data_IF_195551269503
#
_entry.id   IF_195551269503
#
_cell.length_a   1.000
_cell.length_b   1.000
_cell.length_c   1.000
_cell.angle_alpha   90.00
_cell.angle_beta   90.00
_cell.angle_gamma   90.00
#
_symmetry.space_group_name_H-M   'P 1'
#
loop_
_entity.id
_entity.type
_entity.pdbx_description
1 polymer ?
#
# COMPACT_ATOMS: atom_id res chain seq x y z
N UNK A 1 -10.88 -33.85 29.64
CA UNK A 1 -9.09 -33.80 29.60
C UNK A 1 -9.20 -34.22 30.97
N UNK A 2 -8.20 -34.99 31.12
CA UNK A 2 -7.78 -35.34 32.49
C UNK A 2 -6.72 -34.32 32.52
N UNK A 3 -6.07 -33.83 33.60
CA UNK A 3 -5.18 -32.85 33.94
C UNK A 3 -3.39 -33.17 33.74
N UNK A 4 -3.44 -34.51 33.76
CA UNK A 4 -2.34 -34.83 32.55
C UNK A 4 -1.72 -34.55 31.25
N UNK A 5 -3.23 -34.93 30.86
CA UNK A 5 -3.31 -34.42 29.61
C UNK A 5 -3.38 -32.88 28.95
N UNK A 6 -3.97 -32.38 29.85
CA UNK A 6 -3.96 -30.70 29.35
C UNK A 6 -2.17 -30.21 29.93
N UNK A 7 -1.84 -30.81 30.45
CA UNK A 7 -0.33 -30.09 31.07
C UNK A 7 0.34 -30.56 30.24
N UNK A 8 0.37 -31.76 29.23
CA UNK A 8 1.45 -32.38 28.32
C UNK A 8 1.21 -31.49 27.12
N UNK A 9 0.11 -31.13 26.68
CA UNK A 9 -0.08 -30.22 25.97
C UNK A 9 -0.12 -28.61 25.79
N UNK A 10 0.33 -28.65 26.82
CA UNK A 10 0.49 -26.87 27.26
C UNK A 10 2.07 -26.89 27.63
N UNK A 11 2.71 -28.28 27.47
CA UNK A 11 4.08 -28.09 27.77
C UNK A 11 4.62 -27.85 26.38
N UNK A 12 3.51 -28.83 25.30
CA UNK A 12 4.57 -29.06 23.59
C UNK A 12 3.95 -27.79 22.51
N UNK A 13 3.33 -26.72 23.78
CA UNK A 13 2.73 -25.55 22.97
C UNK A 13 3.14 -24.09 23.55
N UNK A 14 2.87 -22.88 22.87
CA UNK A 14 3.24 -21.67 23.48
C UNK A 14 1.39 -20.80 23.22
N UNK A 15 1.59 -20.38 24.63
CA UNK A 15 -0.24 -19.77 24.94
C UNK A 15 0.13 -18.01 25.47
N UNK A 16 -0.67 -17.68 24.74
CA UNK A 16 -0.66 -16.02 25.48
C UNK A 16 -1.81 -16.38 26.79
N UNK A 17 -2.70 -17.05 27.01
CA UNK A 17 -3.22 -17.17 28.48
C UNK A 17 -3.83 -18.60 28.43
N UNK A 18 -3.03 -18.80 29.82
CA UNK A 18 -3.78 -20.19 30.62
C UNK A 18 -4.40 -19.85 31.61
N UNK A 19 -5.59 -20.14 31.64
CA UNK A 19 -6.54 -20.30 33.00
C UNK A 19 -6.54 -21.64 33.81
N UNK A 20 -6.02 -21.80 35.28
CA UNK A 20 -5.56 -22.93 35.28
C UNK A 20 -6.71 -22.88 36.40
N UNK A 21 -7.39 -24.21 36.52
CA UNK A 21 -8.42 -24.33 38.26
C UNK A 21 -7.96 -24.35 39.16
N UNK A 22 -8.82 -24.60 40.41
CA UNK A 22 -8.24 -24.34 42.21
C UNK A 22 -7.61 -26.02 41.87
N UNK A 23 -7.94 -26.82 41.15
CA UNK A 23 -7.39 -28.82 41.33
C UNK A 23 -5.95 -28.81 41.01
N UNK A 24 -5.67 -28.16 40.79
CA UNK A 24 -3.96 -27.76 39.34
C UNK A 24 -3.06 -27.85 41.23
N UNK A 25 -1.99 -28.89 41.14
CA UNK A 25 -0.81 -28.87 42.55
C UNK A 25 0.08 -27.78 41.55
N UNK A 26 0.28 -27.41 42.82
CA UNK A 26 1.72 -26.54 42.96
C UNK A 26 3.17 -26.43 42.50
N UNK A 27 3.07 -27.98 41.62
CA UNK A 27 4.38 -28.70 41.38
C UNK A 27 4.15 -28.41 39.75
N UNK A 28 3.08 -28.45 39.41
CA UNK A 28 2.51 -28.06 37.57
C UNK A 28 2.78 -26.83 37.60
N UNK A 29 2.26 -25.86 38.20
CA UNK A 29 2.37 -24.76 37.71
C UNK A 29 3.46 -24.33 37.72
N UNK A 30 4.67 -25.12 38.15
CA UNK A 30 6.25 -24.82 37.72
C UNK A 30 6.30 -24.82 36.11
N UNK A 31 5.47 -26.23 35.75
CA UNK A 31 5.57 -26.12 34.47
C UNK A 31 5.62 -25.08 33.36
N UNK A 32 4.33 -24.35 33.80
CA UNK A 32 4.15 -23.98 32.67
C UNK A 32 4.23 -22.08 32.87
N UNK A 33 6.05 -21.90 33.27
CA UNK A 33 6.55 -21.20 32.95
C UNK A 33 6.81 -20.13 31.75
N UNK A 34 6.78 -20.99 30.78
CA UNK A 34 6.91 -20.43 29.26
C UNK A 34 6.02 -20.03 28.45
N UNK A 35 4.80 -19.83 29.31
CA UNK A 35 3.68 -19.21 28.80
C UNK A 35 3.60 -17.49 29.10
N UNK A 36 2.60 -16.63 28.35
CA UNK A 36 2.91 -15.27 28.86
C UNK A 36 2.16 -14.33 29.90
N UNK A 37 0.80 -14.98 29.82
CA UNK A 37 0.50 -14.91 31.15
C UNK A 37 -0.70 -16.24 31.60
N UNK A 38 -0.03 -16.45 33.11
CA UNK A 38 -1.13 -17.29 33.34
C UNK A 38 -1.98 -16.77 34.65
N UNK A 39 -3.26 -17.40 34.82
CA UNK A 39 -4.21 -16.90 35.86
C UNK A 39 -4.89 -18.07 36.46
N UNK A 40 -4.25 -18.12 38.24
CA UNK A 40 -5.06 -18.97 38.44
C UNK A 40 -6.67 -18.62 39.25
N UNK A 41 -7.77 -19.77 39.27
CA UNK A 41 -8.99 -19.75 39.80
C UNK A 41 -8.86 -20.30 41.03
N UNK A 42 -9.17 -19.52 42.11
CA UNK A 42 -9.33 -19.92 43.19
C UNK A 42 -10.39 -19.52 44.23
N UNK A 43 -10.61 -20.50 45.07
CA UNK A 43 -11.97 -20.17 46.11
C UNK A 43 -11.78 -19.47 47.01
N UNK A 44 -10.47 -19.64 47.60
CA UNK A 44 -9.58 -18.45 48.92
C UNK A 44 -8.59 -17.47 48.05
N UNK A 45 -8.66 -16.48 48.46
CA UNK A 45 -7.16 -15.59 47.92
C UNK A 45 -6.08 -15.86 48.77
N UNK A 46 -4.95 -16.38 48.21
CA UNK A 46 -3.97 -16.66 49.31
C UNK A 46 -3.50 -15.51 50.18
N UNK A 47 -2.93 -15.88 51.64
CA UNK A 47 -2.51 -14.95 51.72
C UNK A 47 -1.15 -14.46 51.59
N UNK A 48 -1.65 -12.28 51.81
CA UNK A 48 -0.18 -11.72 51.29
C UNK A 48 0.96 -11.98 51.26
N UNK A 49 1.34 -12.76 52.70
CA UNK A 49 2.45 -13.00 52.83
C UNK A 49 3.19 -14.33 52.15
N UNK A 50 2.19 -15.42 51.56
CA UNK A 50 3.05 -16.29 51.03
C UNK A 50 3.02 -15.90 49.22
N UNK A 51 2.98 -14.92 49.01
CA UNK A 51 3.08 -14.69 47.36
C UNK A 51 4.24 -13.39 46.99
N UNK A 52 5.31 -13.34 47.83
CA UNK A 52 6.57 -12.66 47.29
C UNK A 52 7.44 -13.31 46.09
N UNK A 53 6.54 -14.04 45.39
CA UNK A 53 7.42 -14.29 44.30
C UNK A 53 6.72 -13.37 43.34
N UNK A 54 7.88 -13.01 42.52
CA UNK A 54 7.77 -11.77 41.10
C UNK A 54 7.28 -12.93 39.72
N UNK A 55 6.77 -13.83 40.30
CA UNK A 55 6.71 -14.81 38.96
C UNK A 55 5.07 -16.17 39.68
N UNK A 56 4.77 -15.44 40.66
CA UNK A 56 3.26 -16.52 41.25
C UNK A 56 2.17 -15.68 39.79
N UNK A 57 1.38 -16.79 39.17
CA UNK A 57 0.12 -16.49 38.11
C UNK A 57 -0.87 -15.87 39.65
N UNK A 58 -1.23 -14.62 38.53
CA UNK A 58 -2.17 -13.88 38.70
C UNK A 58 -3.49 -14.41 39.39
N UNK A 59 -3.90 -14.32 40.35
CA UNK A 59 -5.02 -15.55 41.27
C UNK A 59 -6.77 -14.04 40.87
N UNK A 60 -7.90 -14.79 41.00
CA UNK A 60 -8.66 -14.48 40.49
C UNK A 60 -9.27 -15.25 41.73
N UNK A 61 -10.47 -14.90 42.57
CA UNK A 61 -11.29 -15.60 43.30
C UNK A 61 -12.73 -16.26 42.28
N UNK A 62 -13.08 -17.19 42.88
CA UNK A 62 -14.44 -17.15 42.38
C UNK A 62 -15.27 -17.53 43.72
N UNK A 63 -16.89 -17.78 43.24
CA UNK A 63 -17.94 -17.24 41.98
C UNK A 63 -17.42 -15.71 41.84
N UNK A 64 -17.27 -15.20 40.63
CA UNK A 64 -17.30 -13.26 40.64
C UNK A 64 -16.18 -13.27 39.48
N UNK A 65 -15.46 -13.97 38.66
CA UNK A 65 -14.07 -14.04 37.95
C UNK A 65 -13.99 -13.50 36.77
N UNK A 66 -15.57 -13.59 36.16
CA UNK A 66 -15.59 -13.17 34.71
C UNK A 66 -15.50 -11.82 34.21
N UNK A 67 -15.96 -10.95 35.33
CA UNK A 67 -15.38 -9.07 34.60
C UNK A 67 -14.04 -9.30 34.61
N UNK A 68 -13.35 -9.36 35.44
CA UNK A 68 -11.94 -9.84 35.98
C UNK A 68 -10.97 -10.76 34.84
N UNK A 69 -11.63 -11.70 34.38
CA UNK A 69 -11.51 -12.47 33.16
C UNK A 69 -11.42 -11.89 31.81
N UNK A 70 -12.51 -10.67 31.71
CA UNK A 70 -12.43 -10.39 30.63
C UNK A 70 -11.33 -9.28 30.36
N UNK A 71 -11.58 -8.77 31.55
CA UNK A 71 -10.63 -7.97 31.48
C UNK A 71 -9.08 -8.25 31.04
N UNK A 72 -8.53 -9.13 31.54
CA UNK A 72 -7.35 -10.12 31.19
C UNK A 72 -7.51 -10.25 29.57
N UNK A 73 -8.14 -10.89 29.82
CA UNK A 73 -8.59 -11.54 28.00
C UNK A 73 -8.76 -9.96 27.07
N UNK A 74 -8.93 -9.05 27.13
CA UNK A 74 -9.12 -7.49 26.46
C UNK A 74 -7.79 -6.84 26.57
N UNK A 75 -7.31 -7.02 27.69
CA UNK A 75 -5.91 -6.56 27.76
C UNK A 75 -4.70 -7.70 26.83
N UNK A 76 -4.61 -8.68 26.60
CA UNK A 76 -3.72 -9.54 26.30
C UNK A 76 -4.03 -9.33 24.59
N UNK A 77 -5.32 -9.09 24.41
CA UNK A 77 -5.85 -9.06 22.76
C UNK A 77 -5.26 -7.87 22.80
N UNK A 78 -5.41 -6.13 23.01
CA UNK A 78 -5.09 -5.22 23.04
C UNK A 78 -3.32 -5.45 22.78
N UNK A 79 -2.85 -6.18 23.79
CA UNK A 79 -0.94 -6.35 23.38
C UNK A 79 -0.45 -6.98 22.53
N UNK A 80 -1.20 -8.32 22.15
CA UNK A 80 -1.00 -8.63 20.66
C UNK A 80 -1.65 -7.60 19.70
N UNK A 81 -2.50 -7.48 19.81
CA UNK A 81 -3.27 -6.08 18.82
C UNK A 81 -1.82 -5.60 18.42
N UNK A 82 -1.38 -4.48 19.06
CA UNK A 82 0.10 -3.66 19.28
C UNK A 82 0.93 -4.56 18.95
N UNK A 83 1.61 -5.83 19.56
CA UNK A 83 2.39 -6.31 18.93
C UNK A 83 2.69 -6.91 17.19
N UNK A 84 1.27 -7.05 16.70
CA UNK A 84 0.81 -7.46 15.03
C UNK A 84 1.02 -6.48 14.89
N UNK A 85 -0.01 -5.57 15.01
CA UNK A 85 0.30 -4.16 14.23
C UNK A 85 1.18 -3.04 14.02
N UNK A 86 2.88 -3.18 15.08
CA UNK A 86 3.95 -2.73 15.34
C UNK A 86 5.01 -3.36 14.78
N UNK A 87 4.27 -5.04 14.82
CA UNK A 87 5.63 -5.76 13.70
C UNK A 87 5.98 -5.02 12.15
N UNK A 88 6.69 -4.96 11.94
CA UNK A 88 8.11 -4.37 10.39
C UNK A 88 7.53 -4.93 9.65
N UNK A 89 6.95 -6.63 9.73
CA UNK A 89 6.31 -7.09 8.37
C UNK A 89 4.76 -6.55 8.54
N UNK A 90 4.00 -6.18 9.27
CA UNK A 90 2.79 -5.56 9.08
C UNK A 90 2.68 -4.03 8.98
N UNK A 91 3.80 -3.10 9.55
CA UNK A 91 3.34 -2.12 8.86
C UNK A 91 3.66 -2.00 7.54
N UNK A 92 5.09 -3.08 6.93
CA UNK A 92 5.12 -3.00 5.80
C UNK A 92 4.60 -3.28 4.69
N UNK A 93 3.18 -4.44 5.50
CA UNK A 93 2.33 -4.84 4.26
C UNK A 93 0.99 -3.69 4.35
N UNK A 94 0.84 -3.22 5.44
CA UNK A 94 -0.28 -2.01 5.70
C UNK A 94 0.41 -0.84 4.91
N UNK A 95 1.88 -0.65 4.32
CA UNK A 95 1.76 0.32 3.32
C UNK A 95 1.98 -0.28 2.05
N UNK A 96 2.05 -1.55 1.89
CA UNK A 96 1.74 -2.02 0.77
C UNK A 96 0.78 -2.48 -0.22
N UNK A 97 -0.34 -2.29 1.09
CA UNK A 97 -2.14 -2.79 0.90
C UNK A 97 -2.75 -2.02 -0.19
N UNK A 98 -1.74 -1.12 -1.11
CA UNK A 98 -2.64 -0.56 -2.08
C UNK A 98 -2.12 -1.46 -3.87
N UNK A 99 -1.11 -2.27 -3.45
CA UNK A 99 -0.89 -3.33 -4.52
C UNK A 99 -0.80 -4.63 -3.98
N UNK A 100 -2.05 -4.67 -5.14
CA UNK A 100 -2.99 -6.58 -4.62
C UNK A 100 -1.89 -7.13 -5.30
N UNK A 101 -2.09 -8.60 -5.27
CA UNK A 101 -1.78 -9.74 -5.81
C UNK A 101 -0.19 -10.57 -4.74
N UNK A 102 -0.31 -11.60 -5.43
CA UNK A 102 0.64 -12.22 -4.56
C UNK A 102 1.54 -13.21 -5.71
N UNK A 103 1.32 -12.72 -6.76
CA UNK A 103 2.38 -13.64 -8.19
C UNK A 103 3.79 -13.55 -7.75
N UNK A 104 4.67 -13.53 -8.95
CA UNK A 104 5.62 -13.88 -9.02
C UNK A 104 6.37 -12.50 -9.21
N UNK A 105 5.56 -12.02 -10.40
CA UNK A 105 5.36 -10.49 -11.05
C UNK A 105 5.61 -9.60 -10.29
N UNK A 106 4.16 -9.56 -8.99
CA UNK A 106 4.37 -8.62 -8.79
C UNK A 106 5.12 -8.46 -7.36
N UNK A 107 5.33 -9.40 -6.98
CA UNK A 107 6.26 -9.48 -5.63
C UNK A 107 7.85 -8.85 -5.91
N UNK A 108 7.99 -8.76 -7.11
CA UNK A 108 9.55 -8.02 -7.87
C UNK A 108 9.58 -6.57 -7.71
N UNK A 109 7.92 -6.34 -8.32
CA UNK A 109 8.11 -4.73 -7.67
C UNK A 109 7.93 -4.48 -7.04
N UNK A 110 7.43 -5.16 -5.54
CA UNK A 110 7.00 -4.82 -4.44
C UNK A 110 8.20 -4.76 -3.56
N UNK A 111 9.55 -6.06 -3.77
CA UNK A 111 10.55 -5.53 -3.40
C UNK A 111 11.26 -4.38 -4.26
N UNK A 112 11.33 -3.96 -5.03
CA UNK A 112 11.43 -2.79 -5.86
C UNK A 112 11.56 -1.54 -5.04
N UNK A 113 9.82 -1.48 -4.75
CA UNK A 113 9.46 -0.37 -4.21
C UNK A 113 10.22 -0.33 -2.87
N UNK A 114 10.24 -1.56 -2.32
CA UNK A 114 11.08 -1.41 -1.03
C UNK A 114 12.93 -1.08 -0.68
N UNK A 115 13.16 -1.85 -2.11
CA UNK A 115 14.93 -1.25 -2.26
C UNK A 115 15.03 0.25 -3.17
N UNK A 116 14.12 1.07 -3.98
CA UNK A 116 14.28 2.11 -4.50
C UNK A 116 13.57 3.34 -3.80
N UNK A 117 12.62 3.10 -3.09
CA UNK A 117 11.42 3.87 -1.93
C UNK A 117 12.47 4.72 -1.07
N UNK A 118 13.65 4.20 -0.66
CA UNK A 118 14.47 4.89 0.00
C UNK A 118 15.87 5.41 -0.65
N UNK A 119 15.69 5.46 -1.60
CA UNK A 119 16.69 5.36 -2.77
C UNK A 119 16.37 7.18 -3.24
N UNK A 120 17.80 8.18 -3.18
CA UNK A 120 17.75 9.48 -3.45
C UNK A 120 17.91 8.88 -4.73
N UNK A 121 16.71 10.24 -5.68
CA UNK A 121 16.78 10.13 -7.45
C UNK A 121 15.74 9.57 -8.01
N UNK A 122 15.67 10.12 -8.84
CA UNK A 122 13.98 9.70 -10.23
C UNK A 122 13.91 8.45 -10.37
N UNK A 123 12.87 8.16 -10.26
CA UNK A 123 12.33 6.31 -10.84
C UNK A 123 11.24 7.01 -11.84
N UNK A 124 11.47 5.87 -12.96
CA UNK A 124 10.78 5.82 -14.14
C UNK A 124 9.83 4.55 -13.86
N UNK A 125 8.51 4.78 -14.04
CA UNK A 125 7.82 3.60 -13.93
C UNK A 125 7.03 3.19 -15.40
N UNK A 126 7.63 1.78 -15.80
CA UNK A 126 6.99 1.83 -17.45
C UNK A 126 5.96 0.81 -16.91
N UNK A 127 4.61 0.35 -18.09
CA UNK A 127 4.12 -0.45 -18.39
C UNK A 127 2.34 0.13 -18.74
N UNK A 128 1.63 -0.77 -19.27
CA UNK A 128 0.55 -0.30 -19.73
C UNK A 128 -0.15 0.45 -19.39
N UNK A 129 -1.13 1.21 -19.71
CA UNK A 129 -2.41 1.90 -19.42
C UNK A 129 -3.62 0.82 -18.42
N UNK A 130 -3.95 1.03 -16.75
CA UNK A 130 -3.96 0.50 -16.26
C UNK A 130 -3.66 -1.04 -15.45
N UNK A 131 -2.06 -1.01 -14.92
CA UNK A 131 -1.71 -1.88 -14.10
C UNK A 131 -0.98 -1.25 -13.26
N UNK A 132 -1.38 -0.01 -12.89
CA UNK A 132 -1.03 0.36 -11.50
C UNK A 132 -0.07 1.61 -11.19
N UNK A 133 0.58 2.20 -11.84
CA UNK A 133 1.60 2.61 -12.09
C UNK A 133 1.44 3.84 -11.01
N UNK A 134 0.17 4.62 -11.02
CA UNK A 134 -0.28 5.84 -9.86
C UNK A 134 0.15 4.99 -8.24
N UNK A 135 -0.61 3.63 -8.22
CA UNK A 135 -0.46 3.04 -7.02
C UNK A 135 1.05 3.30 -6.72
N UNK A 136 1.92 2.83 -7.85
CA UNK A 136 3.67 2.41 -7.76
C UNK A 136 3.92 3.77 -7.04
N UNK A 137 3.80 4.72 -7.60
CA UNK A 137 4.68 6.48 -7.57
C UNK A 137 4.22 6.30 -5.89
N UNK A 138 3.13 6.26 -5.32
CA UNK A 138 2.07 6.62 -4.08
C UNK A 138 3.26 6.17 -3.44
N UNK A 139 3.21 4.47 -3.29
CA UNK A 139 4.07 3.23 -2.76
C UNK A 139 5.77 4.14 -2.47
N UNK A 140 6.14 4.33 -3.51
CA UNK A 140 8.07 4.55 -3.51
C UNK A 140 8.06 5.96 -3.11
N UNK A 141 6.87 7.02 -2.80
CA UNK A 141 6.82 8.63 -1.85
C UNK A 141 6.65 7.97 -0.21
N UNK A 142 5.84 7.06 0.21
CA UNK A 142 5.72 6.52 1.18
C UNK A 142 6.40 5.77 1.95
N UNK A 143 7.48 5.22 1.06
CA UNK A 143 8.87 4.27 1.55
C UNK A 143 10.04 5.28 1.14
N UNK A 144 9.83 6.76 0.72
CA UNK A 144 10.69 7.58 0.84
C UNK A 144 11.51 8.28 1.96
N UNK A 145 12.35 8.99 2.46
CA UNK A 145 12.95 9.67 3.40
C UNK A 145 11.95 11.13 3.81
N UNK A 146 11.29 11.09 2.65
CA UNK A 146 10.48 12.63 2.36
C UNK A 146 8.59 12.12 1.96
N UNK A 147 8.86 11.33 2.77
CA UNK A 147 6.92 10.49 2.92
C UNK A 147 6.25 11.36 3.71
N UNK A 148 6.82 12.22 4.39
CA UNK A 148 5.95 13.55 5.18
C UNK A 148 5.68 14.40 4.53
N UNK A 149 6.17 14.80 3.48
CA UNK A 149 6.33 16.10 2.64
C UNK A 149 4.99 15.85 1.68
N UNK A 150 4.93 16.82 0.96
CA UNK A 150 3.79 16.69 -0.44
C UNK A 150 4.33 15.65 -1.47
N UNK A 151 2.95 14.53 -1.53
CA UNK A 151 2.99 13.81 -2.94
C UNK A 151 1.73 14.82 -3.65
N UNK A 152 2.56 15.51 -5.25
CA UNK A 152 2.07 16.38 -5.79
C UNK A 152 1.42 15.16 -7.23
N UNK A 153 0.70 14.99 -7.90
CA UNK A 153 0.45 13.73 -8.84
C UNK A 153 0.04 14.67 -9.89
N UNK A 154 0.28 14.46 -11.14
CA UNK A 154 -0.09 15.53 -12.21
C UNK A 154 0.03 14.59 -13.28
N UNK A 155 -0.95 13.94 -14.30
CA UNK A 155 -0.90 14.16 -15.65
C UNK A 155 -0.50 14.56 -16.65
N UNK A 156 0.72 14.58 -17.18
CA UNK A 156 1.37 15.20 -18.15
C UNK A 156 0.49 15.61 -19.93
N UNK A 157 -0.35 14.33 -19.83
CA UNK A 157 -1.16 14.61 -21.22
C UNK A 157 -2.13 15.22 -21.19
N UNK A 158 -2.77 15.58 -20.12
CA UNK A 158 -3.87 16.53 -19.24
C UNK A 158 -3.72 18.15 -19.11
N UNK A 159 -2.55 18.34 -19.08
CA UNK A 159 -2.05 19.79 -19.40
C UNK A 159 -2.34 20.36 -20.67
N UNK A 160 -2.64 21.33 -20.67
CA UNK A 160 -2.64 22.36 -22.40
C UNK A 160 -1.31 22.38 -22.88
N UNK A 161 -0.86 22.23 -23.86
CA UNK A 161 0.52 22.01 -24.37
C UNK A 161 1.40 23.64 -24.22
N UNK A 162 -0.38 24.50 -24.50
CA UNK A 162 0.12 26.25 -23.97
C UNK A 162 0.56 26.41 -22.82
N UNK A 163 0.20 25.62 -21.74
CA UNK A 163 0.14 25.73 -20.23
C UNK A 163 0.94 25.04 -19.66
N UNK A 164 1.11 24.47 -20.41
CA UNK A 164 1.91 23.00 -19.46
C UNK A 164 3.81 23.34 -18.89
N UNK A 165 4.60 24.61 -19.74
CA UNK A 165 5.39 24.96 -18.40
C UNK A 165 4.97 26.16 -17.27
N UNK A 166 3.92 26.59 -17.58
CA UNK A 166 3.22 27.85 -16.33
C UNK A 166 2.74 26.74 -15.34
N UNK A 167 2.12 26.35 -15.26
CA UNK A 167 1.90 25.00 -14.70
C UNK A 167 2.76 24.16 -13.71
N UNK A 168 3.96 23.77 -14.72
CA UNK A 168 4.92 22.72 -14.02
C UNK A 168 6.06 23.73 -12.78
N UNK A 169 6.21 24.92 -13.61
CA UNK A 169 7.37 25.47 -13.18
C UNK A 169 6.89 27.00 -12.34
N UNK A 170 5.70 27.09 -12.93
CA UNK A 170 4.95 28.75 -12.58
C UNK A 170 5.24 29.93 -13.53
N UNK A 171 4.67 30.79 -13.22
CA UNK A 171 4.55 32.15 -14.12
C UNK A 171 4.73 33.27 -13.27
N UNK A 172 5.45 34.07 -14.17
CA UNK A 172 5.72 35.58 -13.38
C UNK A 172 4.20 36.59 -14.20
N UNK A 173 3.81 37.67 -13.85
CA UNK A 173 3.24 38.79 -14.49
C UNK A 173 3.79 39.02 -15.50
N UNK A 174 3.41 39.06 -17.17
CA UNK A 174 3.79 39.71 -18.37
C UNK A 174 4.59 38.26 -18.54
N UNK A 175 4.40 37.02 -18.21
CA UNK A 175 5.01 36.22 -19.36
C UNK A 175 4.23 35.96 -20.56
N UNK A 176 2.98 35.75 -20.81
CA UNK A 176 2.17 35.67 -21.35
C UNK A 176 0.93 36.59 -21.44
N UNK A 177 0.19 36.94 -22.78
CA UNK A 177 -1.05 38.04 -22.65
C UNK A 177 -2.01 37.39 -21.45
N UNK A 178 -2.17 38.41 -20.32
CA UNK A 178 -2.85 37.98 -19.23
C UNK A 178 -2.32 37.25 -18.46
N UNK A 179 -1.19 36.58 -18.13
CA UNK A 179 -0.57 36.47 -17.02
C UNK A 179 0.16 36.50 -16.18
N UNK A 180 -0.57 36.00 -14.76
CA UNK A 180 -0.54 36.72 -13.05
C UNK A 180 0.43 35.84 -12.71
N UNK A 181 1.02 35.93 -11.77
CA UNK A 181 1.56 35.29 -10.56
C UNK A 181 1.59 34.30 -10.72
N UNK A 182 1.98 33.16 -10.57
CA UNK A 182 1.16 31.53 -10.28
C UNK A 182 2.20 30.81 -9.77
N UNK A 183 2.44 30.21 -9.05
CA UNK A 183 3.27 29.21 -7.95
C UNK A 183 3.19 27.81 -9.35
N UNK A 184 4.18 27.21 -9.27
CA UNK A 184 4.36 26.04 -10.62
C UNK A 184 4.01 24.73 -9.41
N UNK A 185 3.98 23.09 -9.73
CA UNK A 185 3.47 21.88 -9.20
C UNK A 185 4.93 21.38 -8.33
N UNK A 186 5.82 22.03 -9.19
CA UNK A 186 7.68 21.61 -8.76
C UNK A 186 7.84 22.79 -7.34
N UNK A 187 6.68 23.85 -6.84
CA UNK A 187 7.13 24.56 -5.88
C UNK A 187 5.84 23.92 -4.96
N UNK A 188 4.52 23.37 -5.25
CA UNK A 188 4.02 22.69 -4.40
C UNK A 188 4.10 21.36 -3.88
N UNK A 189 5.29 20.68 -4.48
CA UNK A 189 5.90 19.33 -4.34
C UNK A 189 7.21 19.70 -3.36
N UNK A 190 7.52 20.73 -2.93
CA UNK A 190 9.08 21.07 -2.50
C UNK A 190 8.93 20.22 -1.16
N UNK A 191 10.29 19.98 -0.75
CA UNK A 191 10.29 18.87 0.44
C UNK A 191 9.78 17.42 0.25
N UNK A 192 9.23 17.22 -0.76
CA UNK A 192 8.47 15.88 -1.12
C UNK A 192 8.69 15.48 -2.45
N UNK A 193 7.69 14.66 -3.38
CA UNK A 193 7.49 14.09 -4.69
C UNK A 193 6.57 14.75 -5.67
N UNK A 194 6.93 14.85 -6.58
CA UNK A 194 6.04 15.85 -7.72
C UNK A 194 6.28 13.90 -8.50
N UNK A 195 5.17 13.87 -9.08
CA UNK A 195 4.54 12.73 -9.95
C UNK A 195 4.31 12.96 -11.23
N UNK A 196 4.83 12.65 -12.37
CA UNK A 196 4.44 12.78 -13.53
C UNK A 196 4.36 11.46 -14.56
N UNK A 197 2.81 11.44 -14.72
CA UNK A 197 1.81 10.45 -15.84
C UNK A 197 1.95 10.77 -16.33
N UNK A 198 2.33 10.08 -17.75
CA UNK A 198 2.35 9.99 -18.99
C UNK A 198 3.64 11.17 -19.49
N UNK A 199 4.38 10.57 -18.97
CA UNK A 199 6.13 12.00 -18.96
C UNK A 199 6.40 11.98 -20.22
N UNK A 200 6.02 11.27 -21.46
CA UNK A 200 6.52 10.66 -22.68
C UNK A 200 5.62 11.74 -23.75
N UNK A 201 4.72 12.52 -22.99
CA UNK A 201 3.58 13.64 -23.63
C UNK A 201 4.07 15.13 -23.51
N UNK A 202 4.86 15.33 -22.67
CA UNK A 202 6.00 16.36 -22.30
C UNK A 202 6.69 16.99 -23.77
N UNK A 203 6.07 18.66 -23.51
CA UNK A 203 7.13 19.01 -24.97
C UNK A 203 7.89 19.58 -24.77
N UNK A 204 8.65 19.36 -25.99
CA UNK A 204 10.33 19.38 -25.91
C UNK A 204 11.10 20.67 -24.98
N UNK A 205 10.01 21.66 -25.01
CA UNK A 205 10.37 22.87 -23.72
C UNK A 205 10.74 22.54 -22.37
N UNK A 206 9.98 22.17 -22.53
CA UNK A 206 9.14 21.02 -21.08
C UNK A 206 10.04 20.54 -20.37
N UNK A 207 10.95 19.06 -21.33
CA UNK A 207 11.38 18.35 -21.14
C UNK A 207 12.82 19.12 -20.75
N UNK A 208 13.34 20.15 -21.50
CA UNK A 208 14.60 20.64 -21.38
C UNK A 208 14.42 21.50 -19.78
N UNK A 209 13.26 22.41 -19.58
CA UNK A 209 13.38 22.95 -18.19
C UNK A 209 13.32 21.61 -17.31
N UNK A 210 12.82 20.70 -17.39
CA UNK A 210 13.03 19.44 -16.58
C UNK A 210 14.08 18.44 -16.37
N UNK A 211 14.78 19.01 -16.92
CA UNK A 211 16.55 18.53 -16.84
C UNK A 211 17.42 19.22 -16.49
N UNK A 212 16.80 20.40 -16.61
CA UNK A 212 17.85 21.58 -15.79
C UNK A 212 17.23 21.21 -14.06
N UNK A 213 15.98 21.54 -13.75
CA UNK A 213 15.55 20.85 -12.40
C UNK A 213 16.47 19.84 -11.62
N UNK A 214 16.54 18.61 -12.78
CA UNK A 214 16.90 17.36 -12.70
C UNK A 214 18.72 17.76 -11.88
N UNK A 215 19.15 18.47 -12.99
CA UNK A 215 20.51 18.62 -13.00
C UNK A 215 21.28 19.73 -11.18
N UNK A 216 20.01 20.82 -11.19
CA UNK A 216 20.64 22.09 -10.86
C UNK A 216 19.74 21.76 -9.28
N UNK A 217 18.83 21.13 -9.27
CA UNK A 217 17.62 21.34 -7.99
C UNK A 217 17.35 22.78 -7.66
N UNK A 218 17.09 23.52 -8.47
CA UNK A 218 16.19 24.85 -9.17
C UNK A 218 15.70 25.35 -9.86
N UNK A 219 14.23 25.25 -10.24
CA UNK A 219 13.33 25.98 -11.08
C UNK A 219 13.53 27.49 -11.48
N UNK A 220 13.20 27.79 -12.89
CA UNK A 220 12.82 29.33 -12.87
C UNK A 220 11.48 28.94 -13.41
N UNK A 221 10.46 30.27 -12.81
CA UNK A 221 9.02 30.79 -13.87
C UNK A 221 9.56 30.84 -14.78
N UNK A 222 8.51 30.80 -15.90
CA UNK A 222 8.10 31.55 -16.90
C UNK A 222 7.97 33.09 -16.42
N UNK A 223 8.98 33.79 -17.48
CA UNK A 223 9.13 35.21 -17.56
C UNK A 223 10.09 35.69 -16.64
N UNK A 224 10.99 34.61 -15.79
CA UNK A 224 11.33 34.82 -15.20
C UNK A 224 13.42 33.96 -15.29
N UNK A 225 14.34 35.09 -14.92
CA UNK A 225 15.56 34.78 -14.88
C UNK A 225 16.39 34.17 -14.09
N UNK A 226 15.33 34.75 -12.44
CA UNK A 226 15.73 34.51 -10.81
C UNK A 226 15.25 32.88 -10.79
N UNK A 227 16.42 31.59 -10.32
CA UNK A 227 16.42 30.83 -10.18
C UNK A 227 16.10 30.41 -8.41
N UNK A 228 15.13 29.26 -8.42
CA UNK A 228 14.36 29.17 -6.66
C UNK A 228 14.75 27.81 -6.83
N UNK A 229 15.26 27.86 -5.56
CA UNK A 229 15.78 26.18 -5.31
C UNK A 229 14.77 26.18 -4.57
N UNK A 230 14.47 24.15 -5.26
CA UNK A 230 13.43 23.14 -4.67
C UNK A 230 13.84 21.53 -4.39
N UNK A 231 13.70 21.56 -3.48
CA UNK A 231 13.88 19.69 -2.78
C UNK A 231 12.62 18.98 -3.37
N UNK A 232 12.64 18.57 -4.54
CA UNK A 232 11.83 17.77 -4.88
C UNK A 232 12.08 16.35 -5.81
N UNK A 233 11.52 15.31 -5.37
CA UNK A 233 11.86 13.84 -5.92
C UNK A 233 11.00 13.62 -7.23
N UNK A 234 11.99 13.26 -8.32
CA UNK A 234 11.04 13.06 -9.43
C UNK A 234 10.21 11.41 -9.23
N UNK A 235 8.94 11.51 -9.84
CA UNK A 235 8.56 10.37 -10.23
C UNK A 235 7.62 10.32 -11.41
N UNK A 236 8.32 9.19 -12.27
CA UNK A 236 7.67 9.15 -13.36
C UNK A 236 6.97 7.94 -13.82
N UNK A 237 5.79 8.17 -14.72
CA UNK A 237 5.09 7.06 -15.43
C UNK A 237 5.11 7.34 -17.11
N UNK A 238 5.10 6.04 -17.76
CA UNK A 238 4.52 6.03 -19.02
C UNK A 238 4.29 4.46 -19.74
N UNK A 239 3.24 4.99 -20.64
CA UNK A 239 3.16 3.24 -21.23
C UNK A 239 3.64 3.40 -22.59
N UNK A 240 4.27 4.76 -23.08
CA UNK A 240 5.05 4.83 -24.51
C UNK A 240 6.43 4.51 -24.46
N UNK A 241 6.80 3.90 -25.30
CA UNK A 241 8.33 3.39 -25.93
C UNK A 241 9.25 5.17 -26.01
N UNK A 242 9.61 4.97 -24.96
CA UNK A 242 10.80 5.91 -24.94
C UNK A 242 11.98 5.94 -25.57
N UNK A 243 12.37 5.04 -25.62
CA UNK A 243 13.20 4.93 -26.48
C UNK A 243 13.06 5.32 -28.02
N UNK A 244 12.16 4.53 -28.43
CA UNK A 244 11.32 5.49 -30.20
C UNK A 244 11.24 6.72 -29.94
N UNK A 245 10.70 6.65 -29.12
CA UNK A 245 10.45 8.96 -29.09
C UNK A 245 11.54 8.96 -29.15
N UNK A 246 12.86 8.79 -28.19
CA UNK A 246 14.07 9.53 -28.94
C UNK A 246 14.65 9.36 -30.38
N UNK A 247 14.05 8.52 -30.84
CA UNK A 247 14.54 8.20 -32.71
C UNK A 247 13.85 8.88 -32.95
N UNK A 248 12.75 9.28 -32.64
CA UNK A 248 11.49 10.08 -33.60
C UNK A 248 12.15 11.46 -33.52
N UNK A 249 12.88 12.03 -32.67
CA UNK A 249 12.68 13.63 -31.93
C UNK A 249 11.86 13.77 -31.30
N UNK A 250 10.88 13.20 -30.42
CA UNK A 250 10.32 13.89 -29.63
C UNK A 250 10.36 13.72 -27.85
N UNK A 251 11.44 13.23 -27.99
CA UNK A 251 11.96 13.23 -26.63
C UNK A 251 13.51 13.15 -26.55
N UNK A 252 13.43 13.88 -25.81
CA UNK A 252 15.47 14.03 -25.91
C UNK A 252 16.03 12.58 -24.84
N UNK A 253 17.32 12.57 -24.85
CA UNK A 253 17.79 11.11 -24.87
C UNK A 253 18.69 11.43 -23.67
N UNK A 254 19.21 12.61 -23.60
CA UNK A 254 19.56 13.62 -21.89
C UNK A 254 19.13 13.38 -20.84
N UNK A 255 17.33 13.52 -21.26
CA UNK A 255 16.29 13.74 -20.25
C UNK A 255 16.27 11.94 -19.94
N UNK A 256 15.98 11.23 -20.86
CA UNK A 256 15.62 9.41 -20.58
C UNK A 256 16.78 9.06 -20.00
N UNK A 257 18.16 9.36 -19.47
CA UNK A 257 19.04 9.16 -19.40
C UNK A 257 19.24 9.29 -17.96
N UNK A 258 18.50 10.65 -17.56
CA UNK A 258 18.46 11.42 -16.24
C UNK A 258 17.43 11.11 -15.68
N UNK A 259 16.14 10.67 -15.74
CA UNK A 259 14.96 10.13 -15.18
C UNK A 259 15.23 8.21 -14.89
N UNK A 260 16.09 7.71 -15.56
CA UNK A 260 15.85 6.72 -15.73
C UNK A 260 17.34 6.20 -14.64
N UNK A 261 17.08 6.40 -13.69
CA UNK A 261 18.12 6.22 -12.87
C UNK A 261 17.72 4.77 -11.94
N UNK A 262 16.50 4.95 -11.69
CA UNK A 262 15.60 3.51 -11.26
C UNK A 262 14.55 3.58 -12.04
N UNK A 263 14.37 1.88 -12.24
CA UNK A 263 13.21 1.41 -13.21
C UNK A 263 12.42 0.90 -12.38
N UNK A 264 11.16 0.43 -12.37
CA UNK A 264 10.32 -0.58 -12.11
C UNK A 264 8.87 -1.03 -13.46
N UNK A 265 9.10 -2.20 -13.90
CA UNK A 265 8.02 -2.47 -14.51
C UNK A 265 6.48 -2.45 -13.66
N UNK A 266 5.94 -2.00 -14.15
CA UNK A 266 4.24 -2.84 -14.39
C UNK A 266 3.80 -3.81 -15.18
N UNK A 267 3.60 -5.08 -14.39
CA UNK A 267 3.46 -6.15 -14.94
C UNK A 267 1.92 -6.17 -15.86
N UNK A 268 1.50 -6.41 -17.22
CA UNK A 268 0.29 -6.64 -17.56
C UNK A 268 -0.76 -7.51 -16.51
N UNK A 269 -1.61 -7.34 -16.17
CA UNK A 269 -2.68 -8.49 -15.70
C UNK A 269 -2.32 -9.74 -16.40
N UNK A 270 -2.47 -9.80 -17.95
CA UNK A 270 -1.99 -11.49 -18.63
C UNK A 270 -0.95 -11.79 -17.78
N UNK A 271 0.36 -11.22 -17.27
CA UNK A 271 1.02 -11.45 -17.03
C UNK A 271 0.93 -12.30 -15.39
N UNK A 272 0.27 -12.10 -14.70
CA UNK A 272 0.27 -11.50 -13.63
C UNK A 272 -1.67 -12.66 -13.23
N UNK A 273 -1.54 -13.16 -14.18
CA UNK A 273 -3.30 -13.42 -14.19
C UNK A 273 -4.35 -14.14 -12.41
N UNK A 274 -3.13 -14.91 -12.02
CA UNK A 274 -3.11 -15.45 -10.55
C UNK A 274 -3.49 -14.71 -9.63
N UNK A 275 -3.29 -12.98 -9.83
CA UNK A 275 -4.17 -12.08 -9.01
C UNK A 275 -4.98 -11.61 -8.97
N UNK A 276 -6.24 -12.21 -9.83
CA UNK A 276 -7.50 -11.71 -10.06
C UNK A 276 -8.22 -11.97 -9.09
N UNK A 277 -8.38 -13.08 -8.39
CA UNK A 277 -9.11 -13.46 -7.00
C UNK A 277 -8.70 -12.30 -6.07
N UNK A 278 -7.43 -12.56 -5.62
CA UNK A 278 -7.03 -10.95 -4.93
C UNK A 278 -7.49 -9.87 -5.27
N UNK A 279 -7.27 -9.19 -6.54
CA UNK A 279 -7.96 -8.07 -6.53
C UNK A 279 -9.38 -8.09 -6.55
N UNK A 280 -10.47 -9.09 -7.20
CA UNK A 280 -11.64 -9.41 -6.65
C UNK A 280 -11.81 -9.10 -5.53
N UNK A 281 -11.54 -9.77 -4.69
CA UNK A 281 -11.69 -9.90 -3.16
C UNK A 281 -11.44 -8.17 -2.80
N UNK A 282 -10.20 -7.21 -2.93
CA UNK A 282 -10.25 -5.93 -2.97
C UNK A 282 -11.27 -5.35 -3.46
N UNK A 283 -11.42 -5.07 -4.72
CA UNK A 283 -12.46 -4.74 -5.15
C UNK A 283 -14.17 -4.78 -4.55
N UNK A 284 -14.24 -5.98 -4.45
CA UNK A 284 -15.42 -6.60 -2.66
C UNK A 284 -15.56 -5.76 -2.18
N UNK A 285 -14.15 -5.68 -1.15
CA UNK A 285 -14.38 -4.70 0.20
C UNK A 285 -14.79 -3.52 -0.19
N UNK A 286 -14.06 -2.89 -1.40
CA UNK A 286 -14.12 -0.95 -1.48
C UNK A 286 -15.92 -1.13 -2.21
N UNK A 287 -16.45 -2.06 -2.63
CA UNK A 287 -18.11 -1.47 -3.33
C UNK A 287 -19.11 -2.24 -1.59
N UNK A 288 -18.57 -2.58 -0.87
CA UNK A 288 -19.25 -2.93 0.37
C UNK A 288 -19.54 -1.75 1.10
N UNK A 289 -18.59 -0.38 1.08
CA UNK A 289 -18.58 0.62 1.42
C UNK A 289 -19.91 1.12 1.00
N UNK A 290 -20.09 1.09 -0.49
CA UNK A 290 -20.69 2.03 -0.98
C UNK A 290 -22.39 0.78 -0.67
N UNK A 291 -22.42 -0.77 -0.43
CA UNK A 291 -23.45 -1.45 -0.48
C UNK A 291 -22.90 -1.92 0.11
N UNK A 292 -23.66 -1.52 1.50
CA UNK A 292 -23.55 -1.98 2.82
C UNK A 292 -24.63 -3.43 2.92
N UNK A 293 -23.79 -4.76 3.44
CA UNK A 293 -25.03 -5.96 3.26
C UNK A 293 -24.91 -6.84 2.19
N UNK A 294 -24.66 -6.22 0.92
CA UNK A 294 -24.12 -7.21 -0.31
C UNK A 294 -22.90 -7.76 0.26
N UNK A 295 -23.03 -9.52 -0.23
CA UNK A 295 -21.80 -10.41 -0.60
C UNK A 295 -21.79 -10.71 -1.59
N UNK A 296 -20.76 -10.70 -2.45
CA UNK A 296 -20.36 -11.29 -3.78
C UNK A 296 -19.91 -12.35 -3.77
N UNK A 297 -20.48 -13.40 -3.98
CA UNK A 297 -19.80 -14.69 -4.62
C UNK A 297 -18.97 -15.01 -6.03
N UNK A 298 -18.15 -15.62 -6.54
CA UNK A 298 -17.69 -16.04 -7.66
C UNK A 298 -17.67 -17.67 -7.73
N UNK A 299 -18.92 -17.74 -9.27
CA UNK A 299 -18.75 -18.93 -9.36
C UNK A 299 -17.33 -19.49 -10.12
N UNK A 300 -17.09 -20.53 -10.62
CA UNK A 300 -16.03 -21.13 -11.58
C UNK A 300 -16.23 -20.61 -12.75
N UNK A 301 -17.62 -20.55 -13.50
CA UNK A 301 -17.82 -19.90 -14.70
C UNK A 301 -17.63 -18.60 -14.61
N UNK A 302 -17.28 -17.80 -13.46
CA UNK A 302 -17.25 -16.30 -13.56
C UNK A 302 -15.64 -16.49 -13.77
N UNK A 303 -15.02 -17.27 -12.51
CA UNK A 303 -13.15 -16.91 -12.57
C UNK A 303 -13.04 -17.60 -14.43
N UNK A 304 -13.38 -18.10 -14.70
CA UNK A 304 -12.34 -19.10 -15.77
C UNK A 304 -12.44 -17.49 -16.81
N UNK A 305 -13.65 -17.72 -16.95
CA UNK A 305 -14.09 -16.06 -18.04
C UNK A 305 -12.97 -15.04 -17.65
N UNK A 306 -12.38 -14.67 -16.50
CA UNK A 306 -11.64 -13.61 -16.22
C UNK A 306 -10.42 -14.41 -16.23
N UNK A 307 -10.19 -15.61 -16.27
CA UNK A 307 -8.42 -16.06 -16.52
C UNK A 307 -8.89 -15.74 -18.14
N UNK A 308 -9.57 -16.14 -18.90
CA UNK A 308 -9.23 -16.41 -20.47
C UNK A 308 -9.33 -15.28 -21.19
N UNK A 309 -9.61 -14.03 -20.35
CA UNK A 309 -9.67 -12.99 -21.28
C UNK A 309 -8.40 -11.90 -20.85
N UNK A 310 -7.67 -11.61 -22.10
CA UNK A 310 -6.40 -11.03 -21.86
C UNK A 310 -6.00 -9.72 -21.45
N UNK A 311 -7.04 -8.72 -20.82
CA UNK A 311 -7.32 -7.24 -19.72
C UNK A 311 -5.79 -6.19 -20.95
N UNK A 312 -6.72 -6.06 -21.87
CA UNK A 312 -5.81 -4.83 -22.72
C UNK A 312 -6.01 -3.60 -21.73
N UNK A 313 -7.05 -3.41 -21.37
CA UNK A 313 -7.01 -2.21 -20.00
C UNK A 313 -6.55 -2.60 -18.33
N UNK A 314 -5.77 -3.66 -18.43
CA UNK A 314 -5.55 -3.95 -17.35
C UNK A 314 -6.43 -4.50 -16.01
N UNK A 315 -5.71 -4.04 -14.95
CA UNK A 315 -6.53 -3.82 -13.56
C UNK A 315 -7.73 -2.78 -13.65
N UNK A 316 -7.42 -1.70 -13.97
CA UNK A 316 -8.39 -0.65 -14.76
C UNK A 316 -9.93 -1.50 -15.15
N UNK A 317 -9.43 -2.18 -16.55
CA UNK A 317 -11.04 -2.81 -16.83
C UNK A 317 -11.11 -3.91 -16.41
N UNK A 318 -10.66 -4.42 -15.54
CA UNK A 318 -10.77 -6.02 -14.62
C UNK A 318 -11.86 -4.62 -13.96
N UNK A 319 -11.67 -3.86 -12.77
CA UNK A 319 -12.46 -3.29 -11.87
C UNK A 319 -13.78 -2.70 -12.72
N UNK A 320 -13.61 -2.25 -13.48
CA UNK A 320 -14.64 -1.86 -14.51
C UNK A 320 -15.53 -3.06 -14.69
N UNK A 321 -15.16 -3.75 -15.05
CA UNK A 321 -15.99 -5.29 -15.45
C UNK A 321 -16.72 -5.76 -14.56
N UNK A 322 -15.78 -5.86 -13.40
CA UNK A 322 -15.86 -6.45 -11.97
C UNK A 322 -17.33 -5.41 -11.19
N UNK A 323 -17.19 -4.20 -11.52
CA UNK A 323 -18.19 -3.32 -11.21
C UNK A 323 -19.63 -3.63 -12.32
N UNK A 324 -19.60 -3.30 -13.91
CA UNK A 324 -20.82 -3.76 -14.06
C UNK A 324 -21.42 -4.81 -13.98
N UNK A 325 -20.81 -5.88 -13.88
CA UNK A 325 -20.50 -7.37 -13.72
C UNK A 325 -21.86 -7.36 -12.06
N UNK A 326 -21.62 -6.86 -10.96
CA UNK A 326 -22.28 -6.15 -9.77
C UNK A 326 -23.71 -5.40 -9.81
N UNK A 327 -23.56 -4.51 -10.42
CA UNK A 327 -24.69 -4.03 -11.16
C UNK A 327 -25.68 -4.31 -11.40
N UNK A 328 -25.43 -4.98 -12.93
CA UNK A 328 -26.16 -5.94 -13.34
C UNK A 328 -26.89 -6.53 -12.73
N UNK A 329 -26.33 -6.60 -11.81
CA UNK A 329 -26.97 -8.56 -11.15
C UNK A 329 -27.83 -8.13 -10.13
N UNK A 330 -29.10 -8.60 -9.63
CA UNK A 330 -29.57 -8.98 -8.67
C UNK A 330 -29.11 -9.70 -7.60
N UNK A 331 -28.12 -11.01 -8.15
CA UNK A 331 -27.85 -12.00 -7.35
C UNK A 331 -26.59 -11.82 -6.60
N UNK A 332 -26.22 -12.23 -5.65
CA UNK A 332 -25.34 -12.24 -4.84
C UNK A 332 -24.22 -13.28 -5.65
N UNK A 333 -24.50 -14.19 -5.85
CA UNK A 333 -23.48 -14.99 -6.72
C UNK A 333 -22.97 -14.21 -8.39
N UNK A 334 -21.89 -14.07 -8.68
CA UNK A 334 -21.63 -13.42 -10.27
C UNK A 334 -21.69 -14.93 -10.95
N UNK A 335 -21.95 -15.31 -11.79
CA UNK A 335 -21.60 -16.04 -12.88
C UNK A 335 -21.58 -15.67 -14.17
N UNK A 336 -20.28 -16.36 -15.40
CA UNK A 336 -19.89 -15.93 -16.68
C UNK A 336 -20.94 -15.22 -17.21
N UNK A 337 -21.96 -15.19 -17.05
CA UNK A 337 -23.13 -14.64 -17.77
C UNK A 337 -23.03 -13.04 -17.48
N UNK A 338 -22.43 -12.74 -16.61
CA UNK A 338 -22.66 -11.51 -15.57
C UNK A 338 -21.50 -10.76 -16.28
N UNK A 339 -20.65 -11.41 -16.74
CA UNK A 339 -19.23 -10.18 -17.39
C UNK A 339 -19.85 -10.28 -18.86
N UNK A 340 -19.23 -8.54 -18.58
CA UNK A 340 -19.54 -7.76 -20.09
C UNK A 340 -17.90 -6.54 -19.93
N UNK A 341 -17.45 -7.42 -21.16
CA UNK A 341 -16.07 -6.30 -21.48
C UNK A 341 -16.33 -5.19 -22.05
N UNK A 342 -17.51 -4.90 -22.79
CA UNK A 342 -18.07 -3.73 -23.56
C UNK A 342 -18.32 -2.62 -22.89
#
# INVERSE_FOLDING_TARGET
MEIDDAMNLLTETESDLVIIGPSVASADRRKLRNHRRIVSLTRNLPDAASEKLSSAPEAIRIPGSLDRLQEIIDDIVKERLREITGSPAYLLNRRMSGLIGTSSQIRVVKEQIVRYGPAPGPVLITGESGTGKDIIARMLHDFSGQSEGPFHAVNAGAIPRELSASELFGAMPGAYTGAVRRSGFFEYADGGSLFLDEIGELETVVQTELLRVLETGSIRRVGSNRNLPVDVRLLSATNAELSAAVDAGRFRADLLYRIDMFRIHAPALRERIEDIPDLLMHFSKQLRLERPNRHWEFSDSFLDRLFEYNWPGNVRELRNVFRRAVYSSDSELLTGDSIRYD
#
